data_IF_287580334317
#
_entry.id   IF_287580334317
#
_cell.length_a   1.000
_cell.length_b   1.000
_cell.length_c   1.000
_cell.angle_alpha   90.00
_cell.angle_beta   90.00
_cell.angle_gamma   90.00
#
_symmetry.space_group_name_H-M   'P 1'
#
loop_
_entity.id
_entity.type
_entity.pdbx_description
1 polymer ?
#
# COMPACT_ATOMS: atom_id res chain seq x y z
N UNK A 1 -60.76 -22.18 -41.25
CA UNK A 1 -61.33 -21.72 -40.67
C UNK A 1 -60.71 -21.60 -39.67
N UNK A 2 -60.79 -20.97 -38.41
CA UNK A 2 -60.09 -20.84 -36.61
C UNK A 2 -60.79 -21.95 -35.97
N UNK A 3 -60.53 -22.43 -34.91
CA UNK A 3 -59.65 -21.73 -33.96
C UNK A 3 -58.83 -23.13 -32.57
N UNK A 4 -57.89 -22.61 -32.37
CA UNK A 4 -57.02 -23.19 -30.87
C UNK A 4 -58.21 -23.11 -29.85
N UNK A 5 -58.86 -24.10 -28.95
CA UNK A 5 -57.56 -23.90 -27.62
C UNK A 5 -58.52 -25.23 -27.11
N UNK A 6 -58.08 -25.96 -25.69
CA UNK A 6 -56.94 -26.14 -24.98
C UNK A 6 -56.29 -27.38 -24.34
N UNK A 7 -55.22 -27.24 -23.67
CA UNK A 7 -55.03 -28.67 -22.93
C UNK A 7 -54.13 -28.19 -21.86
N UNK A 8 -54.48 -27.80 -20.47
CA UNK A 8 -53.67 -27.75 -19.70
C UNK A 8 -52.89 -28.71 -19.12
N UNK A 9 -51.74 -28.26 -19.41
CA UNK A 9 -50.59 -28.87 -19.15
C UNK A 9 -49.32 -28.66 -17.89
N UNK A 10 -50.09 -29.16 -16.07
CA UNK A 10 -49.48 -28.60 -15.13
C UNK A 10 -47.90 -28.56 -15.27
N UNK A 11 -47.65 -27.10 -14.87
CA UNK A 11 -46.41 -26.68 -14.21
C UNK A 11 -45.72 -27.06 -13.29
N UNK A 12 -45.02 -27.89 -12.96
CA UNK A 12 -43.49 -28.81 -12.18
C UNK A 12 -43.24 -27.27 -11.55
N UNK A 13 -43.17 -27.18 -10.20
CA UNK A 13 -42.65 -25.97 -9.62
C UNK A 13 -40.99 -26.14 -9.61
N UNK A 14 -40.51 -25.56 -10.60
CA UNK A 14 -38.84 -25.70 -10.74
C UNK A 14 -38.49 -24.54 -9.33
N UNK A 15 -37.94 -25.28 -8.93
CA UNK A 15 -37.43 -24.66 -7.56
C UNK A 15 -35.93 -23.71 -7.99
N UNK A 16 -36.49 -22.51 -8.02
CA UNK A 16 -35.77 -21.56 -8.55
C UNK A 16 -34.76 -21.03 -7.14
N UNK A 17 -34.88 -21.25 -5.72
CA UNK A 17 -34.92 -20.78 -4.63
C UNK A 17 -33.30 -21.36 -3.96
N UNK A 18 -32.10 -21.31 -5.56
CA UNK A 18 -30.56 -20.83 -4.42
C UNK A 18 -30.50 -19.93 -4.58
N UNK A 19 -29.97 -18.75 -3.75
CA UNK A 19 -29.56 -17.88 -4.15
C UNK A 19 -27.80 -17.79 -3.99
N UNK A 20 -27.66 -17.69 -5.23
CA UNK A 20 -26.24 -17.67 -5.66
C UNK A 20 -25.84 -16.67 -5.12
N UNK A 21 -24.77 -17.48 -4.07
CA UNK A 21 -23.79 -16.63 -3.25
C UNK A 21 -23.16 -15.40 -4.15
N UNK A 22 -23.66 -14.39 -4.02
CA UNK A 22 -22.76 -13.03 -5.19
C UNK A 22 -21.67 -13.03 -4.42
N UNK A 23 -20.62 -14.02 -4.95
CA UNK A 23 -19.07 -13.58 -5.34
C UNK A 23 -18.20 -11.84 -5.35
N UNK A 24 -18.41 -11.59 -4.12
CA UNK A 24 -18.13 -10.35 -3.78
C UNK A 24 -16.94 -10.04 -4.77
N UNK A 25 -17.35 -9.24 -6.01
CA UNK A 25 -16.68 -8.73 -6.67
C UNK A 25 -15.46 -7.40 -6.06
N UNK A 26 -14.25 -7.54 -5.69
CA UNK A 26 -13.81 -7.09 -4.95
C UNK A 26 -13.57 -5.70 -5.70
N UNK A 27 -13.71 -4.67 -5.62
CA UNK A 27 -13.04 -3.46 -6.37
C UNK A 27 -11.92 -2.80 -5.65
N UNK A 28 -10.57 -3.54 -6.33
CA UNK A 28 -9.16 -3.40 -6.30
C UNK A 28 -9.11 -1.94 -5.89
N UNK A 29 -9.19 -0.93 -7.04
CA UNK A 29 -9.29 0.33 -6.97
C UNK A 29 -9.55 0.42 -5.76
N UNK A 30 -11.11 0.77 -4.93
CA UNK A 30 -11.69 1.23 -3.95
C UNK A 30 -10.76 0.38 -2.57
N UNK A 31 -9.93 -0.69 -2.57
CA UNK A 31 -9.89 -1.66 -1.74
C UNK A 31 -8.80 -0.68 -1.41
N UNK A 32 -7.76 -0.56 -2.56
CA UNK A 32 -6.39 0.00 -2.82
C UNK A 32 -6.65 1.54 -2.25
N UNK A 33 -7.06 2.40 -2.62
CA UNK A 33 -7.51 3.98 -2.39
C UNK A 33 -7.74 4.13 -0.25
N UNK A 34 -8.32 2.94 -0.52
CA UNK A 34 -8.78 2.92 1.50
C UNK A 34 -7.29 2.36 2.04
N UNK A 35 -6.92 1.51 1.80
CA UNK A 35 -5.57 1.36 2.34
C UNK A 35 -4.60 1.94 2.00
N UNK A 36 -4.05 2.77 1.33
CA UNK A 36 -2.99 4.01 1.29
C UNK A 36 -3.73 5.76 2.02
N UNK A 37 -5.30 5.18 2.07
CA UNK A 37 -5.40 6.78 3.02
C UNK A 37 -5.10 5.98 4.64
N UNK A 38 -5.12 4.93 4.92
CA UNK A 38 -4.84 3.83 6.06
C UNK A 38 -3.63 4.24 6.45
N UNK A 39 -2.53 4.03 5.78
CA UNK A 39 -1.28 4.25 5.66
C UNK A 39 -1.14 5.68 5.52
N UNK A 40 -1.51 6.77 4.65
CA UNK A 40 -1.37 8.11 5.24
C UNK A 40 -1.38 8.15 6.83
N UNK A 41 -2.49 7.43 6.94
CA UNK A 41 -2.60 8.21 8.88
C UNK A 41 -1.43 7.53 9.78
N UNK A 42 -1.08 5.90 8.88
CA UNK A 42 0.05 5.52 9.97
C UNK A 42 1.38 6.27 9.79
N UNK A 43 1.51 6.97 8.67
CA UNK A 43 2.63 7.76 8.14
C UNK A 43 2.88 8.63 8.90
N UNK A 44 1.61 9.87 9.24
CA UNK A 44 1.91 10.81 10.09
C UNK A 44 2.35 10.25 11.52
N UNK A 45 1.36 9.07 12.10
CA UNK A 45 1.20 8.88 13.47
C UNK A 45 2.64 8.02 13.38
N UNK A 46 3.58 7.98 12.78
CA UNK A 46 5.38 6.99 12.96
C UNK A 46 5.77 8.19 12.56
N UNK A 47 5.59 9.25 12.14
CA UNK A 47 6.14 10.58 11.77
C UNK A 47 6.60 11.39 13.12
N UNK A 48 5.02 11.25 13.82
CA UNK A 48 5.04 11.89 14.84
C UNK A 48 5.28 11.36 16.28
N UNK A 49 6.27 9.76 16.22
CA UNK A 49 6.76 9.63 17.19
C UNK A 49 7.70 10.45 18.15
N UNK A 50 8.05 10.00 19.70
CA UNK A 50 9.32 10.51 19.96
C UNK A 50 10.97 10.53 19.24
N UNK A 51 11.33 11.35 19.21
CA UNK A 51 12.68 11.21 18.64
C UNK A 51 13.73 11.96 19.96
N UNK A 52 13.81 11.91 20.82
CA UNK A 52 15.12 12.10 21.75
C UNK A 52 16.12 11.56 22.12
N UNK A 53 16.52 10.54 21.42
CA UNK A 53 17.51 9.75 21.46
C UNK A 53 17.98 8.52 20.37
N UNK A 54 18.91 7.99 20.24
CA UNK A 54 18.92 7.06 19.23
C UNK A 54 18.42 5.96 19.38
N UNK A 55 17.81 5.43 20.42
CA UNK A 55 16.80 4.54 20.10
C UNK A 55 15.37 4.69 19.95
N UNK A 56 14.44 5.87 19.96
CA UNK A 56 13.71 6.57 19.84
C UNK A 56 13.64 6.96 18.22
N UNK A 57 14.70 7.61 18.01
CA UNK A 57 14.81 7.98 16.12
C UNK A 57 15.02 6.67 15.37
N UNK A 58 15.96 5.30 15.52
CA UNK A 58 15.22 4.18 15.03
C UNK A 58 14.50 3.40 15.31
N UNK A 59 13.74 3.14 16.10
CA UNK A 59 12.40 2.61 16.09
C UNK A 59 11.44 3.49 15.35
N UNK A 60 11.53 4.81 15.34
CA UNK A 60 10.75 6.08 14.49
C UNK A 60 11.27 5.72 13.06
N UNK A 61 12.34 5.68 12.60
CA UNK A 61 12.97 5.47 11.14
C UNK A 61 12.33 3.87 10.83
N UNK A 62 12.00 2.84 11.41
CA UNK A 62 11.57 1.80 11.25
C UNK A 62 10.12 1.38 11.16
N UNK A 63 9.25 2.30 11.78
CA UNK A 63 8.23 2.56 11.74
C UNK A 63 7.50 3.32 9.70
N UNK A 64 8.43 3.98 9.97
CA UNK A 64 8.46 4.88 8.32
C UNK A 64 8.43 3.71 7.35
N UNK A 65 9.89 3.16 7.67
CA UNK A 65 10.49 2.37 6.89
C UNK A 65 8.83 0.93 6.32
N UNK A 66 8.22 0.49 7.36
CA UNK A 66 7.29 -0.11 7.41
C UNK A 66 6.38 0.29 6.59
N UNK A 67 5.71 1.43 6.50
CA UNK A 67 4.79 2.32 5.77
C UNK A 67 4.61 2.02 4.73
N UNK A 68 6.42 2.94 4.60
CA UNK A 68 6.71 2.82 2.85
C UNK A 68 6.80 1.87 2.12
N UNK A 69 7.57 0.55 2.81
CA UNK A 69 6.91 -0.65 2.02
C UNK A 69 5.70 -1.18 1.96
N UNK A 70 5.11 -1.48 3.02
CA UNK A 70 2.91 -1.22 2.30
C UNK A 70 2.68 -0.44 1.30
N UNK A 71 2.74 1.30 1.63
CA UNK A 71 2.28 1.68 0.28
C UNK A 71 2.84 1.31 -1.30
N UNK A 72 4.35 0.72 -1.40
CA UNK A 72 4.66 0.15 -1.65
C UNK A 72 4.57 -1.15 -2.70
N UNK A 73 4.29 -2.30 -1.75
CA UNK A 73 3.05 -3.19 -2.29
C UNK A 73 1.49 -2.96 -3.05
N UNK A 74 0.96 -1.73 -2.07
CA UNK A 74 -0.39 -1.55 -2.57
C UNK A 74 -0.50 -1.11 -4.12
N UNK A 75 0.28 -0.10 -4.57
CA UNK A 75 1.26 0.58 -5.60
C UNK A 75 0.92 -0.97 -6.87
N UNK A 76 1.61 -1.84 -6.47
CA UNK A 76 2.04 -2.87 -6.85
C UNK A 76 1.29 -3.29 -7.51
N UNK A 77 -0.08 -3.52 -6.38
CA UNK A 77 -1.26 -4.20 -7.02
C UNK A 77 -2.05 -3.69 -7.90
N UNK A 78 -1.81 -2.13 -8.10
CA UNK A 78 -2.52 -1.04 -8.43
C UNK A 78 -2.68 -1.58 -10.03
N UNK A 79 -1.04 -0.97 -9.82
CA UNK A 79 -0.30 -1.29 -11.51
C UNK A 79 -0.51 -2.72 -11.94
N UNK A 80 -0.34 -3.84 -11.31
CA UNK A 80 -1.04 -5.01 -11.75
C UNK A 80 -2.36 -5.44 -12.32
N UNK A 81 -3.03 -4.46 -11.47
CA UNK A 81 -4.53 -4.66 -11.72
C UNK A 81 -4.79 -3.90 -12.85
N UNK A 82 -4.23 -2.48 -12.86
CA UNK A 82 -4.60 -1.73 -14.34
C UNK A 82 -4.10 -2.22 -15.50
N UNK A 83 -2.94 -3.09 -15.62
CA UNK A 83 -2.37 -3.42 -16.76
C UNK A 83 -3.30 -4.58 -16.77
N UNK A 84 -3.69 -5.53 -15.96
CA UNK A 84 -4.64 -7.00 -16.36
C UNK A 84 -6.20 -6.34 -16.85
N UNK A 85 -6.80 -5.01 -16.33
CA UNK A 85 -7.81 -4.21 -16.64
C UNK A 85 -8.05 -3.61 -17.95
N UNK A 86 -7.16 -3.43 -19.32
CA UNK A 86 -7.34 -2.77 -20.25
C UNK A 86 -7.74 -1.16 -19.86
N UNK A 87 -7.35 -0.42 -18.35
CA UNK A 87 -7.08 0.79 -18.88
C UNK A 87 -5.84 1.62 -18.90
N UNK A 88 -5.65 2.87 -19.69
CA UNK A 88 -4.61 3.31 -19.76
C UNK A 88 -3.37 3.23 -19.69
N UNK A 89 -2.53 2.87 -20.82
CA UNK A 89 -1.37 2.07 -20.01
C UNK A 89 -0.10 3.52 -19.01
N UNK A 90 -0.49 4.42 -19.00
CA UNK A 90 0.04 5.81 -18.53
C UNK A 90 -0.44 5.93 -16.63
N UNK A 91 -1.36 5.02 -16.24
CA UNK A 91 -1.99 4.78 -14.87
C UNK A 91 -1.36 3.33 -14.46
N UNK A 92 -1.20 2.69 -15.07
CA UNK A 92 0.36 1.19 -14.76
C UNK A 92 1.22 2.36 -14.90
N UNK A 93 2.12 2.86 -15.49
CA UNK A 93 3.65 3.05 -15.38
C UNK A 93 3.39 4.07 -14.04
N UNK A 94 2.35 5.03 -13.92
CA UNK A 94 1.93 5.68 -12.87
C UNK A 94 2.55 5.23 -11.62
N UNK A 95 1.32 4.21 -11.24
CA UNK A 95 1.34 3.42 -10.35
C UNK A 95 2.20 2.51 -9.49
N UNK A 96 3.27 1.89 -11.35
CA UNK A 96 4.53 1.52 -11.07
C UNK A 96 5.70 2.40 -10.50
N UNK A 97 6.07 3.11 -11.07
CA UNK A 97 6.92 4.44 -10.24
C UNK A 97 6.55 4.86 -8.69
N UNK A 98 5.00 5.04 -8.87
CA UNK A 98 4.94 5.31 -6.89
C UNK A 98 5.48 3.90 -6.09
N UNK A 99 5.53 2.68 -6.77
CA UNK A 99 5.34 1.67 -6.12
C UNK A 99 7.42 1.19 -5.92
N UNK A 100 8.30 2.04 -6.80
CA UNK A 100 9.64 2.29 -6.64
C UNK A 100 10.09 3.10 -6.38
N UNK A 101 9.19 4.44 -5.64
CA UNK A 101 9.70 5.42 -4.92
C UNK A 101 9.45 4.93 -3.60
N UNK A 102 7.94 4.38 -3.49
CA UNK A 102 7.91 3.98 -1.95
C UNK A 102 9.12 2.90 -1.89
N UNK A 103 9.26 1.71 -2.39
CA UNK A 103 10.21 0.89 -2.34
C UNK A 103 11.51 1.70 -1.33
N UNK A 104 11.92 2.33 -2.32
CA UNK A 104 13.27 3.43 -1.94
C UNK A 104 13.40 4.09 -0.84
N UNK A 105 11.99 4.52 -0.55
CA UNK A 105 11.83 5.38 0.32
C UNK A 105 12.25 4.22 1.61
N UNK A 106 11.56 2.99 1.52
CA UNK A 106 11.30 1.73 2.66
C UNK A 106 12.42 1.35 2.57
N UNK A 107 13.62 1.40 1.79
CA UNK A 107 15.19 0.94 1.93
C UNK A 107 15.56 2.51 3.09
N UNK A 108 15.79 3.16 2.35
CA UNK A 108 16.26 4.46 3.12
C UNK A 108 15.79 4.81 4.35
N UNK A 109 14.92 4.62 4.57
CA UNK A 109 14.85 4.44 6.44
C UNK A 109 14.98 3.59 7.69
N UNK A 110 14.86 1.82 6.38
CA UNK A 110 15.90 1.44 6.99
C UNK A 110 17.14 1.22 7.38
N UNK A 111 17.76 1.69 6.47
CA UNK A 111 19.26 1.69 6.29
C UNK A 111 19.82 3.52 7.85
N UNK A 112 18.55 3.92 7.74
CA UNK A 112 18.42 5.36 8.92
C UNK A 112 18.02 4.34 10.35
N UNK A 113 17.11 3.69 10.63
CA UNK A 113 17.20 2.79 11.47
C UNK A 113 17.96 2.03 11.81
N UNK A 114 19.09 1.52 10.96
CA UNK A 114 20.11 0.69 11.16
C UNK A 114 21.08 1.34 11.86
N UNK A 115 21.21 2.18 11.41
CA UNK A 115 22.61 3.69 11.43
C UNK A 115 22.03 4.35 13.19
N UNK A 116 21.26 4.68 13.80
CA UNK A 116 20.46 5.14 14.51
C UNK A 116 20.64 3.92 15.81
N UNK A 117 20.22 2.80 15.55
CA UNK A 117 20.67 1.37 16.46
C UNK A 117 21.99 1.43 16.47
N UNK A 118 23.27 1.11 15.37
CA UNK A 118 24.72 1.25 15.89
C UNK A 118 24.90 2.15 16.78
N UNK A 119 24.49 3.40 16.69
CA UNK A 119 24.86 4.56 17.53
C UNK A 119 24.37 4.30 18.72
N UNK A 120 23.21 3.79 19.12
CA UNK A 120 22.56 3.25 20.83
C UNK A 120 23.53 2.46 21.18
N UNK A 121 24.04 1.28 20.55
CA UNK A 121 24.88 0.31 21.18
C UNK A 121 26.47 0.74 20.93
N UNK A 122 26.65 1.54 21.06
CA UNK A 122 27.97 2.19 20.74
C UNK A 122 29.17 1.51 19.15
N UNK A 123 28.10 1.18 18.63
CA UNK A 123 29.31 0.27 17.34
C UNK A 123 29.06 1.21 16.17
N UNK A 124 30.37 0.58 15.23
CA UNK A 124 30.84 1.66 14.06
C UNK A 124 29.67 1.66 13.66
N UNK A 125 29.62 3.31 12.59
CA UNK A 125 28.42 3.00 12.29
C UNK A 125 29.05 3.25 10.51
N UNK A 126 27.64 2.87 8.93
CA UNK A 126 28.18 3.10 7.77
C UNK A 126 28.40 4.64 7.69
N UNK A 127 29.41 4.72 6.44
CA UNK A 127 29.42 5.97 5.80
C UNK A 127 28.09 7.00 5.69
N UNK A 128 27.08 6.01 5.49
CA UNK A 128 25.79 6.83 5.34
C UNK A 128 25.53 8.00 6.47
N UNK A 129 26.32 7.66 7.68
CA UNK A 129 26.23 8.35 8.92
C UNK A 129 26.46 9.88 8.71
N UNK A 130 27.92 10.09 7.72
CA UNK A 130 27.98 11.06 7.71
C UNK A 130 27.16 11.75 6.16
N UNK A 131 26.61 11.14 5.39
CA UNK A 131 25.70 12.12 4.62
C UNK A 131 24.34 12.50 5.54
N UNK A 132 23.90 12.00 6.48
CA UNK A 132 23.23 12.72 7.41
C UNK A 132 23.83 13.84 8.16
N UNK A 133 24.87 14.15 8.97
CA UNK A 133 25.56 14.72 9.45
C UNK A 133 25.50 16.01 8.46
N UNK A 134 25.79 16.22 7.52
CA UNK A 134 25.92 16.97 6.16
C UNK A 134 24.01 17.74 6.09
N UNK A 135 22.88 16.75 6.60
CA UNK A 135 21.45 18.01 6.41
C UNK A 135 21.29 18.90 7.11
N UNK A 136 22.10 19.44 8.28
CA UNK A 136 22.65 20.69 8.95
C UNK A 136 23.22 21.59 8.05
N UNK A 137 24.13 20.89 7.05
CA UNK A 137 25.33 21.54 6.39
C UNK A 137 24.34 22.05 5.20
N UNK A 138 23.78 21.12 4.53
CA UNK A 138 22.92 21.75 3.03
C UNK A 138 21.43 22.07 3.71
N UNK A 139 21.35 23.23 4.95
CA UNK A 139 20.29 23.54 5.04
C UNK A 139 18.99 23.20 5.33
N UNK A 140 18.50 22.16 4.76
CA UNK A 140 17.31 21.52 5.03
C UNK A 140 17.12 21.34 5.89
N UNK A 141 17.24 21.79 7.08
CA UNK A 141 16.42 22.04 8.24
C UNK A 141 15.05 23.34 7.83
N UNK A 142 13.92 23.30 8.46
CA UNK A 142 12.72 24.32 8.35
C UNK A 142 13.22 25.77 8.83
#
# INVERSE_FOLDING_TARGET
MHTITDRHHHARPDDHTRPGARRLVVDIPAHVVIALGELDDAYGAAVAMPHGGNVEHADRALAIARVCARRAAWWRVLARFTYRAGYHRLHGKAALLASDTERDRARFWRDIAADWRARADQQPTSDAAGALSNWAELGVSA
#
